data_IF_362631140788
#
_entry.id   IF_362631140788
#
_cell.length_a   1.000
_cell.length_b   1.000
_cell.length_c   1.000
_cell.angle_alpha   90.00
_cell.angle_beta   90.00
_cell.angle_gamma   90.00
#
_symmetry.space_group_name_H-M   'P 1'
#
loop_
_entity.id
_entity.type
_entity.pdbx_description
1 polymer ?
#
# COMPACT_ATOMS: atom_id res chain seq x y z
N UNK A 1 36.08 -31.48 0.49
CA UNK A 1 35.55 -29.96 1.02
C UNK A 1 34.67 -29.32 0.81
N UNK A 2 33.19 -28.84 1.63
CA UNK A 2 31.85 -28.66 1.49
C UNK A 2 32.15 -26.70 0.85
N UNK A 3 31.68 -26.72 -0.28
CA UNK A 3 31.98 -25.04 -0.75
C UNK A 3 31.18 -24.00 0.35
N UNK A 4 30.73 -24.45 0.89
CA UNK A 4 29.88 -23.62 2.43
C UNK A 4 30.41 -23.65 3.93
N UNK A 5 31.28 -22.55 4.42
CA UNK A 5 31.75 -22.41 5.23
C UNK A 5 30.62 -22.64 6.41
N UNK A 6 30.86 -22.84 7.57
CA UNK A 6 30.53 -22.59 8.71
C UNK A 6 30.54 -21.13 9.36
N UNK A 7 29.25 -20.57 9.24
CA UNK A 7 29.71 -19.26 9.54
C UNK A 7 30.90 -18.04 9.73
N UNK A 8 30.88 -18.10 7.94
CA UNK A 8 31.61 -17.73 7.06
C UNK A 8 32.95 -18.06 7.17
N UNK A 9 33.29 -19.15 7.67
CA UNK A 9 34.85 -18.86 8.39
C UNK A 9 35.71 -19.50 6.98
N UNK A 10 34.86 -19.87 5.90
CA UNK A 10 35.93 -20.39 4.76
C UNK A 10 36.24 -18.82 4.38
N UNK A 11 37.57 -19.09 4.06
CA UNK A 11 38.31 -17.76 3.33
C UNK A 11 37.96 -17.54 2.03
N UNK A 12 37.65 -18.29 1.45
CA UNK A 12 37.04 -18.14 -0.45
C UNK A 12 35.80 -18.78 -0.81
N UNK A 13 35.27 -18.90 0.58
CA UNK A 13 33.94 -19.72 0.54
C UNK A 13 32.32 -18.49 0.46
N UNK A 14 31.22 -19.25 -0.22
CA UNK A 14 30.00 -18.54 -0.08
C UNK A 14 29.49 -18.73 1.09
N UNK A 15 28.87 -17.82 1.75
CA UNK A 15 27.87 -17.88 2.81
C UNK A 15 26.51 -17.28 2.87
N UNK A 16 25.85 -18.13 3.92
CA UNK A 16 24.21 -17.92 4.01
C UNK A 16 24.16 -17.15 5.27
N UNK A 17 23.45 -16.33 5.44
CA UNK A 17 23.47 -15.71 6.48
C UNK A 17 24.84 -14.79 7.17
N UNK A 18 24.12 -14.45 8.40
CA UNK A 18 25.19 -13.82 9.60
C UNK A 18 25.80 -12.99 8.87
N UNK A 19 27.34 -12.71 9.81
CA UNK A 19 28.08 -11.38 9.88
C UNK A 19 29.69 -12.46 9.62
N UNK A 20 30.46 -11.73 8.52
CA UNK A 20 31.72 -12.24 7.89
C UNK A 20 32.72 -11.96 9.17
N UNK A 21 33.36 -12.90 9.86
CA UNK A 21 34.39 -12.98 10.30
C UNK A 21 35.28 -12.21 9.79
N UNK A 22 35.94 -12.70 8.62
CA UNK A 22 37.02 -12.61 8.01
C UNK A 22 36.67 -11.44 6.65
N UNK A 23 35.79 -11.20 6.54
CA UNK A 23 35.49 -10.00 5.14
C UNK A 23 35.47 -10.43 4.02
N UNK A 24 36.01 -12.06 3.76
CA UNK A 24 36.42 -12.87 2.57
C UNK A 24 35.47 -13.29 1.79
N UNK A 25 34.37 -13.77 2.71
CA UNK A 25 33.51 -15.07 2.05
C UNK A 25 32.13 -13.82 1.77
N UNK A 26 31.42 -13.94 0.27
CA UNK A 26 30.10 -13.20 -0.09
C UNK A 26 29.53 -14.17 0.27
N UNK A 27 28.33 -12.81 0.53
CA UNK A 27 26.79 -13.08 0.69
C UNK A 27 26.38 -13.29 -0.16
N UNK A 28 25.63 -14.78 -0.15
CA UNK A 28 25.02 -15.25 -1.10
C UNK A 28 23.35 -14.82 -1.05
N UNK A 29 22.94 -15.28 0.17
CA UNK A 29 21.69 -15.11 0.80
C UNK A 29 21.69 -15.02 2.38
N UNK A 30 20.54 -14.32 2.70
CA UNK A 30 20.11 -13.62 3.72
C UNK A 30 18.25 -14.28 4.02
N UNK A 31 18.43 -15.03 4.86
CA UNK A 31 16.92 -15.18 5.05
C UNK A 31 15.92 -14.14 5.73
N UNK A 32 15.31 -14.07 4.81
CA UNK A 32 14.20 -13.08 4.95
C UNK A 32 12.91 -13.39 5.82
N UNK A 33 12.62 -12.70 6.75
CA UNK A 33 11.85 -12.81 8.09
C UNK A 33 10.55 -12.08 7.13
N UNK A 34 9.82 -12.46 6.18
CA UNK A 34 8.71 -11.92 6.00
C UNK A 34 7.29 -11.77 7.18
N UNK A 35 7.18 -10.45 7.92
CA UNK A 35 6.04 -9.66 8.30
C UNK A 35 5.12 -8.95 7.97
N UNK A 36 3.82 -9.09 8.61
CA UNK A 36 3.10 -8.10 7.97
C UNK A 36 3.50 -6.45 8.63
N UNK A 37 2.85 -5.41 7.84
CA UNK A 37 3.51 -3.92 8.27
C UNK A 37 2.39 -3.69 9.51
N UNK A 38 3.17 -3.10 10.49
CA UNK A 38 2.80 -2.81 12.07
C UNK A 38 1.90 -1.28 11.62
N UNK A 39 0.71 -1.16 11.50
CA UNK A 39 -0.60 -0.37 11.73
C UNK A 39 -0.01 1.19 13.04
N UNK A 40 0.34 0.27 14.32
CA UNK A 40 0.04 0.67 15.73
C UNK A 40 1.28 1.91 15.42
N UNK A 41 2.34 1.71 14.74
CA UNK A 41 3.66 2.63 14.62
C UNK A 41 3.16 3.79 15.19
N UNK A 42 3.60 5.05 15.47
CA UNK A 42 3.60 5.82 15.36
C UNK A 42 4.16 6.93 14.23
N UNK A 43 3.39 7.77 13.79
CA UNK A 43 3.67 8.62 12.54
C UNK A 43 4.72 9.83 12.72
N UNK A 44 6.29 9.57 13.07
CA UNK A 44 7.06 10.27 13.02
C UNK A 44 7.01 11.21 11.63
N UNK A 45 6.27 11.37 11.09
CA UNK A 45 6.71 11.62 9.49
C UNK A 45 5.19 13.19 9.29
N UNK A 46 5.27 14.38 10.12
CA UNK A 46 4.38 15.09 9.42
C UNK A 46 3.64 15.51 8.02
N UNK A 47 4.60 15.14 7.12
CA UNK A 47 4.39 15.43 5.78
C UNK A 47 3.65 14.32 5.08
N UNK A 48 3.61 12.85 5.81
CA UNK A 48 2.60 11.65 4.93
C UNK A 48 1.30 11.98 5.47
N UNK A 49 1.19 12.62 6.90
CA UNK A 49 -0.22 12.83 7.42
C UNK A 49 -0.50 14.04 6.12
N UNK A 50 -0.14 15.33 6.02
CA UNK A 50 -0.61 15.72 5.18
C UNK A 50 -1.03 15.81 3.64
N UNK A 51 -0.06 14.99 3.23
CA UNK A 51 -0.41 14.18 1.91
C UNK A 51 -1.62 13.32 1.83
N UNK A 52 -1.67 12.73 3.08
CA UNK A 52 -2.83 11.52 3.43
C UNK A 52 -4.01 12.52 3.37
N UNK A 53 -4.33 13.55 4.09
CA UNK A 53 -5.06 14.55 3.89
C UNK A 53 -5.42 15.18 2.78
N UNK A 54 -4.29 15.71 2.30
CA UNK A 54 -4.95 16.28 0.48
C UNK A 54 -5.04 15.42 0.37
N UNK A 55 -4.30 13.91 -0.51
CA UNK A 55 -5.21 12.37 -1.00
C UNK A 55 -6.93 12.77 -0.39
N UNK A 56 -7.22 12.49 0.51
CA UNK A 56 -8.30 12.43 0.67
C UNK A 56 -9.52 13.47 0.38
N UNK A 57 -8.83 14.69 0.72
CA UNK A 57 -9.32 16.22 0.15
C UNK A 57 -9.79 15.92 -1.33
N UNK A 58 -8.76 15.66 -2.26
CA UNK A 58 -8.80 15.09 -4.06
C UNK A 58 -9.46 13.99 -4.33
N UNK A 59 -9.42 13.39 -2.98
CA UNK A 59 -10.87 12.05 -3.35
C UNK A 59 -12.59 12.59 -3.51
N UNK A 60 -12.54 13.74 -2.79
CA UNK A 60 -13.74 14.51 -2.25
C UNK A 60 -14.01 15.20 -3.37
N UNK A 61 -13.65 15.80 -4.02
CA UNK A 61 -13.88 16.91 -4.93
C UNK A 61 -13.75 16.38 -6.59
N UNK A 62 -13.72 15.11 -6.40
CA UNK A 62 -13.38 14.16 -7.95
C UNK A 62 -14.71 13.97 -8.46
N UNK A 63 -15.58 13.64 -7.90
CA UNK A 63 -16.86 13.06 -8.25
C UNK A 63 -17.96 13.89 -7.58
N UNK A 64 -18.87 14.76 -8.43
CA UNK A 64 -20.43 15.77 -8.45
C UNK A 64 -21.09 14.22 -8.67
N UNK A 65 -21.56 13.36 -8.03
CA UNK A 65 -22.13 12.39 -8.38
C UNK A 65 -23.41 12.01 -7.29
N UNK A 66 -23.71 13.07 -6.24
CA UNK A 66 -24.72 13.18 -5.52
C UNK A 66 -25.70 14.91 -5.73
N UNK A 67 -26.65 14.46 -5.75
CA UNK A 67 -28.10 15.71 -5.80
C UNK A 67 -27.70 16.24 -5.07
N UNK A 68 -27.44 17.89 -5.17
CA UNK A 68 -27.67 18.69 -3.78
C UNK A 68 -29.11 19.09 -3.86
N UNK A 69 -29.83 18.62 -3.10
CA UNK A 69 -31.03 19.09 -3.20
C UNK A 69 -31.74 20.92 -2.92
N UNK A 70 -31.07 21.17 -2.00
CA UNK A 70 -31.36 22.26 -1.27
C UNK A 70 -30.85 23.35 -1.95
N UNK A 71 -29.54 23.14 -3.16
CA UNK A 71 -29.23 24.24 -3.88
C UNK A 71 -30.18 24.04 -5.41
N UNK A 72 -30.49 22.74 -5.81
CA UNK A 72 -31.27 22.36 -7.17
C UNK A 72 -32.48 23.07 -6.45
N UNK A 73 -33.39 22.85 -5.47
CA UNK A 73 -34.71 23.68 -5.17
C UNK A 73 -34.75 25.11 -5.09
N UNK A 74 -33.55 25.20 -4.56
CA UNK A 74 -33.11 27.27 -4.66
C UNK A 74 -32.84 27.57 -5.99
N UNK A 75 -32.13 26.98 -6.59
CA UNK A 75 -31.91 27.28 -8.08
C UNK A 75 -33.19 27.46 -9.08
N UNK A 76 -34.18 26.50 -8.43
CA UNK A 76 -35.32 26.11 -9.73
C UNK A 76 -36.15 27.22 -8.99
N UNK A 77 -36.15 27.40 -7.60
CA UNK A 77 -36.96 28.60 -7.16
C UNK A 77 -37.25 29.77 -7.78
N UNK A 78 -35.57 30.05 -8.08
CA UNK A 78 -34.97 31.31 -8.35
C UNK A 78 -34.93 31.50 -10.12
N UNK A 79 -34.86 31.01 -10.93
CA UNK A 79 -34.50 30.69 -11.98
C UNK A 79 -35.98 30.55 -12.91
N UNK A 80 -37.29 29.76 -12.48
CA UNK A 80 -38.39 29.49 -12.69
C UNK A 80 -38.44 28.24 -13.69
N UNK A 81 -37.40 27.07 -13.96
CA UNK A 81 -37.04 26.41 -14.35
C UNK A 81 -36.22 25.46 -13.69
N UNK A 82 -35.95 23.82 -13.91
CA UNK A 82 -35.76 23.16 -13.25
C UNK A 82 -34.35 23.21 -13.77
N UNK A 83 -33.38 23.67 -12.43
CA UNK A 83 -31.84 23.99 -11.85
C UNK A 83 -31.26 22.51 -11.17
N UNK A 84 -30.71 21.78 -11.61
CA UNK A 84 -30.08 20.81 -11.31
C UNK A 84 -28.61 20.97 -10.94
N UNK A 85 -28.53 20.92 -9.65
CA UNK A 85 -27.36 21.13 -8.61
C UNK A 85 -26.32 20.05 -8.05
N UNK A 86 -25.30 19.57 -8.69
CA UNK A 86 -24.37 17.92 -8.31
C UNK A 86 -23.61 18.48 -7.08
N UNK A 87 -23.02 17.99 -5.80
CA UNK A 87 -22.25 18.15 -5.43
C UNK A 87 -21.42 17.03 -4.82
N UNK A 88 -20.13 17.09 -4.21
CA UNK A 88 -19.44 15.99 -4.02
C UNK A 88 -19.90 15.55 -2.64
N UNK A 89 -20.18 13.85 -2.91
CA UNK A 89 -20.21 12.95 -1.81
C UNK A 89 -19.84 13.95 0.06
N UNK A 90 -20.38 14.09 0.45
CA UNK A 90 -19.53 15.09 2.31
C UNK A 90 -18.92 13.64 3.10
N UNK A 91 -19.43 12.47 2.84
CA UNK A 91 -19.00 11.36 3.56
C UNK A 91 -18.03 10.92 3.45
N UNK A 92 -17.20 10.56 4.72
CA UNK A 92 -16.25 9.97 5.12
C UNK A 92 -15.49 9.17 4.14
N UNK A 93 -16.36 9.03 3.18
CA UNK A 93 -16.80 7.75 2.15
C UNK A 93 -15.36 7.03 1.04
N UNK A 94 -14.43 8.44 1.58
CA UNK A 94 -13.30 7.44 0.42
C UNK A 94 -12.87 6.43 0.69
N UNK A 95 -13.15 5.37 0.04
CA UNK A 95 -12.62 4.13 0.08
C UNK A 95 -11.28 3.66 -0.74
N UNK A 96 -10.26 3.24 0.00
CA UNK A 96 -8.85 3.26 -0.44
C UNK A 96 -8.07 2.03 -0.40
N UNK A 97 -8.04 1.47 -1.27
CA UNK A 97 -7.44 -0.06 -1.57
C UNK A 97 -5.55 0.32 -1.93
N UNK A 98 -4.88 -0.27 -0.64
CA UNK A 98 -3.74 -0.07 -0.90
C UNK A 98 -3.11 -1.43 -1.06
N UNK A 99 -2.26 -1.36 -2.24
CA UNK A 99 -0.90 -2.25 -2.59
C UNK A 99 0.42 -1.90 -2.32
N UNK A 100 0.74 -2.80 -1.50
CA UNK A 100 2.73 -2.81 -0.80
C UNK A 100 3.11 -3.58 -1.14
N UNK A 101 4.10 -2.97 -2.12
CA UNK A 101 5.38 -3.87 -2.66
C UNK A 101 6.09 -4.34 -1.64
N UNK A 102 6.04 -5.73 -1.66
CA UNK A 102 7.43 -6.63 -0.27
C UNK A 102 8.76 -7.27 -0.71
N UNK A 103 9.03 -6.35 -2.38
CA UNK A 103 10.20 -6.91 -2.90
C UNK A 103 11.59 -6.45 -1.92
N UNK A 104 12.54 -7.31 -2.33
CA UNK A 104 13.60 -7.25 -1.98
C UNK A 104 14.18 -5.71 -1.80
N UNK A 105 14.06 -5.21 -3.12
CA UNK A 105 14.50 -3.71 -2.78
C UNK A 105 13.42 -2.80 -2.21
N UNK A 106 12.78 -2.89 -1.81
CA UNK A 106 12.30 -2.22 -0.31
C UNK A 106 12.31 -2.49 0.61
N UNK A 107 13.14 -3.69 0.89
CA UNK A 107 14.20 -3.57 2.00
C UNK A 107 14.70 -2.22 3.00
N UNK A 108 15.33 -1.55 2.34
CA UNK A 108 15.44 0.07 2.97
C UNK A 108 14.37 1.11 3.28
N UNK A 109 13.19 1.33 2.90
CA UNK A 109 12.35 1.32 3.00
C UNK A 109 11.06 1.01 3.85
N UNK A 110 11.03 0.19 4.38
CA UNK A 110 10.06 -0.61 5.37
C UNK A 110 9.36 0.10 6.34
N UNK A 111 10.38 0.73 6.81
CA UNK A 111 10.25 1.37 8.23
C UNK A 111 9.07 3.20 7.33
N UNK A 112 9.40 3.49 6.15
CA UNK A 112 8.38 4.20 5.15
C UNK A 112 7.46 3.35 5.14
N UNK A 113 7.17 2.61 4.47
CA UNK A 113 5.89 1.99 4.30
C UNK A 113 5.25 1.74 5.93
N UNK A 114 5.81 1.04 6.88
CA UNK A 114 5.22 0.87 8.06
C UNK A 114 4.25 2.01 8.56
N UNK A 115 5.28 3.57 8.09
CA UNK A 115 4.34 4.62 8.74
C UNK A 115 3.65 5.02 7.83
N UNK A 116 3.72 5.25 6.75
CA UNK A 116 2.92 5.37 5.41
C UNK A 116 1.64 4.68 5.77
N UNK A 117 1.50 3.53 5.81
CA UNK A 117 0.50 2.01 6.16
C UNK A 117 -0.12 2.71 7.46
N UNK A 118 0.45 3.28 8.65
CA UNK A 118 -0.07 3.16 9.95
C UNK A 118 -1.22 4.65 9.76
N UNK A 119 -0.26 5.81 8.76
CA UNK A 119 -0.93 6.90 8.49
C UNK A 119 -2.51 6.70 7.79
N UNK A 120 -2.37 5.58 6.74
CA UNK A 120 -3.20 5.50 5.64
C UNK A 120 -4.12 5.34 6.35
N UNK A 121 -3.94 4.69 7.30
CA UNK A 121 -5.38 3.64 8.52
C UNK A 121 -5.96 4.55 9.78
N UNK A 122 -5.15 5.15 9.64
CA UNK A 122 -5.60 6.40 10.36
C UNK A 122 -6.65 7.61 9.58
N UNK A 123 -6.21 8.16 8.72
CA UNK A 123 -6.68 8.48 8.45
C UNK A 123 -8.21 8.19 7.07
N UNK A 124 -7.98 6.91 6.72
CA UNK A 124 -9.13 6.58 6.15
C UNK A 124 -9.88 5.51 6.94
N UNK A 125 -11.33 5.71 6.80
CA UNK A 125 -12.09 4.77 7.65
C UNK A 125 -12.42 2.82 6.62
N UNK A 126 -12.43 3.40 5.66
CA UNK A 126 -12.49 2.50 4.50
C UNK A 126 -11.11 2.32 3.67
N UNK A 127 -10.46 1.56 4.25
CA UNK A 127 -9.20 1.24 3.76
C UNK A 127 -8.69 -0.41 3.91
N UNK A 128 -8.97 -0.93 2.38
CA UNK A 128 -8.32 -2.36 2.05
C UNK A 128 -6.79 -2.11 1.81
N UNK A 129 -6.25 -3.16 2.03
CA UNK A 129 -5.14 -3.56 1.75
C UNK A 129 -4.62 -5.03 1.06
N UNK A 130 -3.47 -4.89 0.45
CA UNK A 130 -2.68 -6.22 -0.26
C UNK A 130 -1.51 -5.85 -0.24
N UNK A 131 -0.79 -7.02 -0.11
CA UNK A 131 0.59 -6.88 -0.66
C UNK A 131 1.02 -7.83 -1.48
N UNK A 132 1.85 -7.21 -2.61
CA UNK A 132 2.75 -7.80 -3.79
C UNK A 132 3.47 -7.62 -3.62
N UNK A 133 4.18 -8.26 -4.85
CA UNK A 133 5.76 -8.08 -4.82
C UNK A 133 6.33 -8.35 -6.47
N UNK A 134 6.97 -6.94 -6.36
CA UNK A 134 7.54 -6.62 -7.94
C UNK A 134 6.71 -6.24 -8.77
N UNK A 135 5.41 -6.70 -8.97
CA UNK A 135 4.38 -6.02 -9.49
C UNK A 135 3.25 -6.99 -9.33
N UNK A 136 2.05 -6.81 -9.73
CA UNK A 136 0.30 -7.23 -9.54
C UNK A 136 0.30 -8.38 -10.82
N UNK A 137 1.19 -9.56 -10.78
CA UNK A 137 0.65 -10.62 -11.39
C UNK A 137 -0.64 -11.35 -11.26
N UNK A 138 -0.66 -12.55 -10.82
CA UNK A 138 -2.01 -13.42 -10.80
C UNK A 138 -2.00 -13.32 -9.09
N UNK A 139 -1.35 -13.23 -8.44
CA UNK A 139 -1.98 -13.16 -7.27
C UNK A 139 -1.17 -11.90 -5.78
N UNK A 140 -2.09 -11.43 -5.27
CA UNK A 140 -1.98 -10.66 -4.21
C UNK A 140 -2.42 -11.24 -2.47
N UNK A 141 -2.16 -10.71 -1.62
CA UNK A 141 -2.07 -11.33 -0.63
C UNK A 141 -2.46 -10.22 0.91
N UNK A 142 -3.01 -10.76 2.08
CA UNK A 142 -3.13 -9.81 2.93
C UNK A 142 -1.89 -10.58 4.57
N UNK A 143 -1.39 -11.26 4.16
CA UNK A 143 -0.70 -11.97 5.17
C UNK A 143 0.73 -12.55 4.71
N UNK A 144 1.81 -11.70 4.99
CA UNK A 144 2.90 -11.34 4.43
C UNK A 144 3.85 -13.10 4.90
N UNK A 145 3.62 -13.60 6.22
CA UNK A 145 3.77 -14.89 6.87
C UNK A 145 3.21 -16.09 5.62
N UNK A 146 2.02 -16.28 5.21
CA UNK A 146 1.13 -16.82 4.42
C UNK A 146 0.91 -16.37 3.22
N UNK A 147 1.93 -16.22 2.52
CA UNK A 147 1.57 -15.41 1.17
C UNK A 147 1.65 -16.63 0.24
N UNK A 148 2.10 -18.04 0.64
CA UNK A 148 1.98 -18.99 -0.63
C UNK A 148 0.71 -20.08 -0.29
N UNK A 149 0.25 -19.92 0.94
CA UNK A 149 -1.20 -21.01 0.47
C UNK A 149 -2.34 -19.46 1.28
N UNK A 150 -2.13 -18.19 1.04
CA UNK A 150 -3.54 -17.60 0.98
C UNK A 150 -3.16 -16.66 0.12
N UNK A 151 -3.21 -16.72 -1.22
CA UNK A 151 -3.18 -16.09 -2.18
C UNK A 151 -4.78 -15.57 -2.77
N UNK A 152 -5.14 -14.29 -3.36
CA UNK A 152 -6.12 -13.70 -3.92
C UNK A 152 -6.01 -13.55 -5.11
N UNK A 153 -6.59 -14.21 -6.16
CA UNK A 153 -6.56 -13.70 -7.13
C UNK A 153 -6.74 -12.90 -7.42
N UNK A 154 -5.41 -11.43 -7.95
CA UNK A 154 -5.66 -10.15 -8.54
C UNK A 154 -6.70 -10.31 -9.67
N UNK A 155 -7.63 -10.90 -10.72
CA UNK A 155 -8.83 -10.58 -11.12
C UNK A 155 -10.15 -10.60 -10.08
N UNK A 156 -9.64 -11.39 -9.02
CA UNK A 156 -10.98 -11.34 -8.63
C UNK A 156 -11.02 -9.84 -7.23
N UNK A 157 -10.00 -9.64 -7.24
CA UNK A 157 -9.62 -8.32 -6.21
C UNK A 157 -9.93 -6.91 -7.50
N UNK A 158 -9.70 -7.33 -8.45
CA UNK A 158 -10.40 -5.94 -9.57
C UNK A 158 -12.02 -6.35 -9.58
N UNK A 159 -12.27 -6.99 -9.45
CA UNK A 159 -13.93 -7.23 -9.81
C UNK A 159 -15.02 -7.19 -8.39
N UNK A 160 -13.82 -7.25 -7.32
CA UNK A 160 -14.62 -7.50 -5.88
C UNK A 160 -14.72 -5.48 -5.70
N UNK A 161 -13.89 -4.65 -5.61
CA UNK A 161 -13.15 -3.62 -5.47
C UNK A 161 -13.70 -2.54 -6.74
N UNK A 162 -15.07 -2.22 -6.71
CA UNK A 162 -15.79 -1.04 -7.86
C UNK A 162 -14.27 0.36 -8.09
N UNK A 163 -15.23 1.11 -9.01
CA UNK A 163 -15.03 2.32 -9.83
C UNK A 163 -14.85 3.43 -8.25
N UNK A 164 -15.56 2.82 -7.22
CA UNK A 164 -15.73 3.94 -6.18
C UNK A 164 -14.60 3.80 -5.42
N UNK A 165 -13.61 2.92 -5.48
CA UNK A 165 -12.41 2.72 -4.85
C UNK A 165 -11.03 3.36 -5.48
N UNK A 166 -10.22 4.26 -4.72
CA UNK A 166 -9.19 5.10 -5.36
C UNK A 166 -7.95 4.04 -4.70
N UNK A 167 -7.46 3.64 -5.83
CA UNK A 167 -5.94 2.63 -5.68
C UNK A 167 -4.52 3.49 -5.61
N UNK A 168 -3.79 3.11 -4.52
CA UNK A 168 -2.73 3.61 -4.17
C UNK A 168 -1.94 2.59 -4.35
N UNK A 169 -0.66 2.85 -5.07
CA UNK A 169 0.74 1.32 -5.47
C UNK A 169 2.00 2.23 -4.69
N UNK A 170 2.04 1.58 -3.62
CA UNK A 170 3.65 1.59 -2.84
C UNK A 170 4.69 0.07 -3.20
N UNK A 171 5.79 1.38 -4.03
CA UNK A 171 6.64 0.18 -4.37
C UNK A 171 7.56 1.10 -5.17
N UNK A 172 9.12 0.90 -5.27
CA UNK A 172 9.87 1.42 -6.20
C UNK A 172 9.89 1.56 -7.53
N UNK A 173 8.83 0.13 -7.90
CA UNK A 173 8.93 0.06 -9.78
C UNK A 173 10.22 -0.54 -10.13
N UNK A 174 11.10 -0.88 -9.59
CA UNK A 174 12.66 -1.96 -9.64
C UNK A 174 11.73 -3.23 -10.38
N UNK A 175 11.43 -3.82 -11.73
CA UNK A 175 10.91 -5.11 -11.67
C UNK A 175 12.47 -5.96 -12.05
N UNK A 176 12.90 -6.78 -11.05
CA UNK A 176 13.98 -7.54 -11.25
C UNK A 176 13.61 -9.44 -12.09
#
# INVERSE_FOLDING_TARGET
MAPFGHSGYHPEGVRIGGESKNKRAVKVWEKREFKNLDNTKELGTRNIKMALRRLRRFAREGAQDQLDLDATIEGTAKQGWLDIHMRAERRNAVKLLLFLDVGGSMDPFIKLCEELFSAATAEFKNLEFFYFHNCLYEGVWKDNRRRWQERTKTWDVLHKYGHDYKVLFVGDAAMS
#
